data_IF_908413357651
#
_entry.id   IF_908413357651
#
_cell.length_a   1.000
_cell.length_b   1.000
_cell.length_c   1.000
_cell.angle_alpha   90.00
_cell.angle_beta   90.00
_cell.angle_gamma   90.00
#
_symmetry.space_group_name_H-M   'P 1'
#
loop_
_entity.id
_entity.type
_entity.pdbx_description
1 polymer ?
#
# COMPACT_ATOMS: atom_id res chain seq x y z
N UNK A 1 -12.99 -3.54 69.48
CA UNK A 1 -12.96 -4.30 68.98
C UNK A 1 -12.29 -4.84 67.60
N UNK A 2 -11.32 -5.15 68.04
CA UNK A 2 -10.22 -5.48 67.21
C UNK A 2 -10.66 -7.43 65.92
N UNK A 3 -10.95 -6.92 64.98
CA UNK A 3 -11.28 -8.20 64.32
C UNK A 3 -10.26 -8.55 63.79
N UNK A 4 -9.89 -9.92 64.69
CA UNK A 4 -8.14 -11.15 64.18
C UNK A 4 -8.80 -11.73 63.26
N UNK A 5 -9.01 -11.09 61.95
CA UNK A 5 -8.84 -11.79 60.43
C UNK A 5 -7.47 -12.35 60.38
N UNK A 6 -7.45 -13.86 60.03
CA UNK A 6 -6.65 -14.96 60.49
C UNK A 6 -5.54 -14.25 58.58
N UNK A 7 -4.52 -14.19 59.52
CA UNK A 7 -3.40 -14.48 58.47
C UNK A 7 -3.00 -14.84 57.35
N UNK A 8 -3.49 -16.16 57.66
CA UNK A 8 -3.40 -17.01 56.16
C UNK A 8 -4.92 -16.48 54.72
N UNK A 9 -5.72 -15.90 55.34
CA UNK A 9 -7.24 -15.72 54.67
C UNK A 9 -6.25 -14.55 54.00
N UNK A 10 -5.85 -13.43 54.19
CA UNK A 10 -4.67 -12.24 53.69
C UNK A 10 -4.32 -12.46 52.71
N UNK A 11 -3.23 -13.73 53.19
CA UNK A 11 -1.89 -14.28 51.73
C UNK A 11 -2.86 -15.49 50.81
N UNK A 12 -3.72 -15.77 50.83
CA UNK A 12 -4.40 -15.96 50.11
C UNK A 12 -5.43 -15.40 49.18
N UNK A 13 -5.45 -14.25 49.73
CA UNK A 13 -6.04 -12.88 48.73
C UNK A 13 -5.27 -12.47 47.84
N UNK A 14 -4.15 -12.40 48.91
CA UNK A 14 -3.15 -11.40 47.84
C UNK A 14 -2.27 -12.51 46.66
N UNK A 15 -2.27 -13.68 47.37
CA UNK A 15 -1.73 -14.56 46.18
C UNK A 15 -2.68 -14.59 45.18
N UNK A 16 -4.22 -14.97 45.21
CA UNK A 16 -5.24 -14.99 43.75
C UNK A 16 -5.23 -13.57 43.58
N UNK A 17 -5.00 -12.17 43.91
CA UNK A 17 -5.09 -10.91 43.50
C UNK A 17 -3.97 -10.66 42.41
N UNK A 18 -2.86 -11.42 43.03
CA UNK A 18 -1.66 -11.36 41.84
C UNK A 18 -1.75 -12.30 40.44
N UNK A 19 -2.20 -13.90 41.54
CA UNK A 19 -2.59 -14.31 39.74
C UNK A 19 -3.79 -13.67 38.97
N UNK A 20 -4.63 -13.63 39.50
CA UNK A 20 -5.42 -12.27 38.60
C UNK A 20 -5.01 -11.55 37.38
N UNK A 21 -3.98 -10.25 38.11
CA UNK A 21 -3.19 -9.68 37.73
C UNK A 21 -2.54 -10.34 36.49
N UNK A 22 -2.11 -11.22 36.96
CA UNK A 22 -0.80 -11.78 35.55
C UNK A 22 -2.00 -12.25 34.24
N UNK A 23 -2.81 -13.10 34.85
CA UNK A 23 -4.05 -13.65 33.83
C UNK A 23 -4.83 -12.39 32.99
N UNK A 24 -5.01 -11.82 33.62
CA UNK A 24 -5.81 -10.44 33.15
C UNK A 24 -4.90 -9.49 31.87
N UNK A 25 -3.40 -9.58 32.62
CA UNK A 25 -2.52 -8.94 31.59
C UNK A 25 -1.99 -9.62 30.41
N UNK A 26 -2.05 -11.12 30.72
CA UNK A 26 -1.63 -12.18 29.60
C UNK A 26 -2.69 -11.93 28.59
N UNK A 27 -3.73 -11.91 29.53
CA UNK A 27 -5.12 -12.22 28.18
C UNK A 27 -5.64 -10.69 27.40
N UNK A 28 -5.00 -9.71 28.23
CA UNK A 28 -4.71 -8.05 27.33
C UNK A 28 -4.14 -8.38 26.06
N UNK A 29 -2.72 -8.77 26.46
CA UNK A 29 -1.79 -9.00 25.91
C UNK A 29 -1.61 -9.83 24.32
N UNK A 30 -2.48 -10.83 24.80
CA UNK A 30 -3.22 -11.55 23.91
C UNK A 30 -4.15 -10.97 22.69
N UNK A 31 -5.05 -10.35 23.48
CA UNK A 31 -6.27 -9.54 22.58
C UNK A 31 -5.65 -8.47 21.41
N UNK A 32 -4.41 -7.71 22.24
CA UNK A 32 -3.76 -6.85 21.26
C UNK A 32 -3.27 -7.48 19.98
N UNK A 33 -2.16 -8.42 20.31
CA UNK A 33 -2.21 -9.20 19.54
C UNK A 33 -2.59 -9.75 18.20
N UNK A 34 -3.47 -10.82 18.46
CA UNK A 34 -4.72 -11.06 17.77
C UNK A 34 -5.40 -10.06 16.85
N UNK A 35 -5.55 -8.77 17.44
CA UNK A 35 -6.10 -6.86 16.85
C UNK A 35 -5.32 -6.94 15.82
N UNK A 36 -3.88 -6.91 16.35
CA UNK A 36 -3.10 -6.32 15.22
C UNK A 36 -2.57 -7.73 14.25
N UNK A 37 -2.72 -9.10 14.54
CA UNK A 37 -3.03 -10.03 13.27
C UNK A 37 -3.75 -9.76 12.46
N UNK A 38 -5.07 -9.55 12.98
CA UNK A 38 -6.17 -9.62 11.93
C UNK A 38 -6.20 -8.27 11.05
N UNK A 39 -5.62 -7.18 11.76
CA UNK A 39 -5.87 -5.86 10.87
C UNK A 39 -4.67 -6.29 9.82
N UNK A 40 -3.45 -6.50 9.94
CA UNK A 40 -2.43 -7.08 9.04
C UNK A 40 -3.01 -8.15 8.44
N UNK A 41 -3.94 -9.46 8.56
CA UNK A 41 -4.16 -10.21 7.40
C UNK A 41 -5.33 -9.61 6.49
N UNK A 42 -6.19 -8.58 7.20
CA UNK A 42 -7.54 -7.41 6.68
C UNK A 42 -6.52 -7.10 5.50
N UNK A 43 -5.61 -6.55 6.16
CA UNK A 43 -4.29 -5.46 4.51
C UNK A 43 -4.49 -5.92 3.61
N UNK A 44 -3.70 -7.69 4.08
CA UNK A 44 -3.38 -8.32 2.66
C UNK A 44 -4.50 -8.73 1.74
N UNK A 45 -5.77 -9.18 2.53
CA UNK A 45 -6.77 -9.40 1.56
C UNK A 45 -7.12 -8.61 0.88
N UNK A 46 -7.18 -7.27 0.85
CA UNK A 46 -7.67 -6.11 0.59
C UNK A 46 -6.43 -5.66 -0.72
N UNK A 47 -5.24 -6.00 -0.63
CA UNK A 47 -4.34 -5.58 -1.34
C UNK A 47 -4.39 -7.09 -3.03
N UNK A 48 -4.51 -8.05 -1.96
CA UNK A 48 -4.90 -9.38 -2.97
C UNK A 48 -6.04 -8.81 -4.20
N UNK A 49 -7.35 -8.38 -3.73
CA UNK A 49 -8.38 -8.68 -4.21
C UNK A 49 -8.51 -7.56 -5.30
N UNK A 50 -7.99 -5.80 -4.41
CA UNK A 50 -8.07 -4.85 -5.42
C UNK A 50 -6.87 -4.28 -6.02
N UNK A 51 -5.76 -5.02 -6.01
CA UNK A 51 -4.13 -4.88 -6.77
C UNK A 51 -4.42 -4.95 -8.38
N UNK A 52 -5.56 -6.41 -8.44
CA UNK A 52 -5.50 -6.58 -10.11
C UNK A 52 -6.14 -5.81 -10.57
N UNK A 53 -7.45 -4.80 -10.36
CA UNK A 53 -8.04 -3.60 -10.78
C UNK A 53 -7.17 -2.41 -11.02
N UNK A 54 -6.33 -2.20 -10.06
CA UNK A 54 -5.70 -0.95 -10.07
C UNK A 54 -4.99 -1.05 -11.16
N UNK A 55 -3.92 -2.34 -11.76
CA UNK A 55 -3.19 -2.86 -12.39
C UNK A 55 -3.83 -2.31 -13.86
N UNK A 56 -5.03 -3.38 -14.12
CA UNK A 56 -6.37 -3.38 -15.42
C UNK A 56 -5.87 -1.63 -15.66
N UNK A 57 -6.74 -0.74 -14.74
CA UNK A 57 -6.56 0.99 -14.61
C UNK A 57 -5.61 1.38 -15.27
N UNK A 58 -4.39 1.18 -14.91
CA UNK A 58 -3.01 1.87 -14.97
C UNK A 58 -3.03 1.37 -16.60
N UNK A 59 -3.09 0.01 -17.25
CA UNK A 59 -3.02 -0.37 -18.30
C UNK A 59 -3.58 0.11 -19.53
N UNK A 60 -5.00 0.43 -18.91
CA UNK A 60 -5.97 0.91 -19.53
C UNK A 60 -5.63 2.21 -20.13
N UNK A 61 -4.54 3.36 -19.11
CA UNK A 61 -4.17 4.57 -19.06
C UNK A 61 -2.76 4.25 -20.22
N UNK A 62 -2.02 3.18 -19.87
CA UNK A 62 -0.80 2.63 -20.98
C UNK A 62 -1.63 2.69 -22.14
N UNK A 63 -2.59 2.00 -22.04
CA UNK A 63 -3.40 2.10 -23.90
C UNK A 63 -3.49 3.44 -24.52
N UNK A 64 -4.22 3.85 -23.77
CA UNK A 64 -4.66 5.95 -23.81
C UNK A 64 -2.99 6.19 -24.53
N UNK A 65 -2.56 6.45 -23.57
CA UNK A 65 -1.10 6.91 -23.89
C UNK A 65 -0.42 6.77 -25.34
N UNK A 66 -0.16 5.31 -25.76
CA UNK A 66 0.55 4.59 -26.90
C UNK A 66 -0.72 5.37 -27.96
N UNK A 67 -1.94 5.23 -27.67
CA UNK A 67 -2.71 6.19 -28.83
C UNK A 67 -2.54 7.81 -29.05
N UNK A 68 -2.08 8.18 -27.85
CA UNK A 68 -1.29 10.11 -28.02
C UNK A 68 -0.32 10.12 -28.49
N UNK A 69 0.63 9.21 -28.02
CA UNK A 69 1.78 9.55 -28.84
C UNK A 69 2.40 9.52 -29.96
N UNK A 70 1.19 8.75 -30.98
CA UNK A 70 1.08 8.29 -32.32
C UNK A 70 1.23 9.77 -32.73
N UNK A 71 -0.32 10.57 -32.36
CA UNK A 71 -0.33 11.77 -33.03
C UNK A 71 0.41 12.84 -32.45
N UNK A 72 1.59 12.81 -31.88
CA UNK A 72 2.67 14.06 -30.95
C UNK A 72 2.73 15.00 -32.39
N UNK A 73 2.98 16.40 -31.99
CA UNK A 73 2.93 17.07 -30.63
C UNK A 73 0.95 17.42 -30.44
N UNK A 74 0.26 16.42 -31.40
CA UNK A 74 -1.29 17.40 -30.91
C UNK A 74 -2.06 17.57 -29.67
N UNK A 75 -1.67 16.19 -29.46
CA UNK A 75 -2.34 15.36 -28.21
C UNK A 75 -1.28 15.83 -27.05
N UNK A 76 -0.24 16.38 -27.05
CA UNK A 76 0.24 16.69 -25.90
C UNK A 76 -0.03 16.93 -24.78
N UNK A 77 -0.83 18.05 -24.38
CA UNK A 77 -2.24 17.84 -23.28
C UNK A 77 -2.79 17.05 -23.27
N UNK A 78 -3.64 15.77 -23.79
CA UNK A 78 -4.25 14.86 -23.65
C UNK A 78 -3.13 13.78 -22.76
N UNK A 79 -2.33 13.95 -23.26
CA UNK A 79 -0.77 12.62 -22.70
C UNK A 79 -0.79 13.36 -21.46
N UNK A 80 0.02 14.95 -20.86
CA UNK A 80 -0.28 15.33 -19.81
C UNK A 80 -0.91 14.65 -18.74
N UNK A 81 -2.18 14.78 -19.38
CA UNK A 81 -3.48 15.14 -18.48
C UNK A 81 -3.63 13.16 -18.17
N UNK A 82 -3.20 12.32 -19.10
CA UNK A 82 -3.51 10.78 -18.76
C UNK A 82 -2.28 10.62 -17.60
N UNK A 83 -1.22 11.20 -17.80
CA UNK A 83 -0.06 10.89 -16.91
C UNK A 83 -0.21 11.61 -15.65
N UNK A 84 -1.33 12.57 -15.49
CA UNK A 84 -2.14 12.92 -14.10
C UNK A 84 -2.92 11.97 -13.38
N UNK A 85 -3.64 11.43 -14.16
CA UNK A 85 -4.53 10.15 -13.82
C UNK A 85 -3.76 8.79 -13.55
N UNK A 86 -2.53 8.55 -14.52
CA UNK A 86 -1.84 7.51 -14.00
C UNK A 86 -1.29 7.69 -11.98
N UNK A 87 -0.75 8.64 -11.77
CA UNK A 87 -0.10 9.03 -10.49
C UNK A 87 -0.83 8.76 -9.32
N UNK A 88 -2.21 8.98 -8.78
CA UNK A 88 -2.58 8.35 -7.81
C UNK A 88 -2.85 6.86 -8.29
N UNK A 89 -3.37 6.29 -8.87
CA UNK A 89 -3.27 4.67 -9.35
C UNK A 89 -1.94 4.12 -8.71
N UNK A 90 -0.99 4.80 -9.70
CA UNK A 90 0.65 4.00 -8.79
C UNK A 90 1.16 4.33 -7.29
N UNK A 91 1.13 5.55 -6.85
CA UNK A 91 0.56 5.68 -5.56
C UNK A 91 -0.53 4.76 -4.89
N UNK A 92 -1.47 4.15 -5.01
CA UNK A 92 -2.24 3.82 -4.37
C UNK A 92 -1.46 1.85 -4.30
N UNK A 93 -1.33 1.64 -5.71
CA UNK A 93 -0.90 0.61 -5.96
C UNK A 93 0.87 0.64 -5.43
N UNK A 94 1.53 1.54 -4.95
CA UNK A 94 2.47 1.06 -4.00
C UNK A 94 2.43 1.24 -2.84
N UNK A 95 1.42 1.47 -2.57
CA UNK A 95 1.02 1.52 -0.55
C UNK A 95 0.06 0.12 -0.73
N UNK A 96 -0.09 -0.43 -1.50
CA UNK A 96 -0.84 -2.12 -1.15
C UNK A 96 0.06 -3.52 -1.65
N UNK A 97 1.41 -3.10 -2.05
CA UNK A 97 2.30 -4.15 -1.95
C UNK A 97 3.36 -3.58 -0.83
N UNK A 98 4.41 -4.86 -0.69
CA UNK A 98 5.18 -4.88 -0.11
C UNK A 98 6.47 -3.68 -0.07
N UNK A 99 7.19 -2.77 -0.11
CA UNK A 99 8.29 -1.89 0.74
C UNK A 99 9.06 -2.19 -0.68
N UNK A 100 9.60 -3.11 -1.12
CA UNK A 100 10.41 -3.16 -2.47
C UNK A 100 10.11 -3.27 -3.41
N UNK A 101 8.58 -4.16 -3.69
CA UNK A 101 8.40 -4.07 -5.17
C UNK A 101 7.06 -2.99 -5.48
N UNK A 102 6.64 -2.63 -4.63
CA UNK A 102 6.09 -1.27 -4.65
C UNK A 102 7.04 -0.10 -4.83
N UNK A 103 8.64 -0.12 -5.22
CA UNK A 103 9.28 0.90 -4.91
C UNK A 103 9.25 1.43 -6.36
N UNK A 104 9.28 0.74 -7.40
CA UNK A 104 9.49 1.22 -8.63
C UNK A 104 7.80 2.21 -8.91
N UNK A 105 6.67 1.57 -8.71
CA UNK A 105 5.58 2.08 -8.55
C UNK A 105 5.75 3.54 -7.89
N UNK A 106 6.15 3.98 -6.83
CA UNK A 106 6.09 4.80 -5.90
C UNK A 106 7.17 6.07 -6.60
N UNK A 107 8.25 5.35 -7.33
CA UNK A 107 9.56 6.12 -7.91
C UNK A 107 8.79 7.13 -9.66
N UNK A 108 8.07 6.47 -9.97
CA UNK A 108 7.37 6.88 -11.25
C UNK A 108 6.47 7.71 -10.71
N UNK A 109 5.24 7.20 -9.87
CA UNK A 109 4.35 8.35 -9.41
C UNK A 109 5.01 9.74 -8.63
N UNK A 110 6.71 9.65 -7.68
CA UNK A 110 7.19 10.40 -7.41
C UNK A 110 7.94 11.59 -8.93
N UNK A 111 8.25 10.84 -9.58
CA UNK A 111 9.11 11.44 -10.96
C UNK A 111 7.79 12.44 -11.61
N UNK A 112 6.52 12.09 -12.09
CA UNK A 112 5.39 12.27 -12.77
C UNK A 112 5.17 13.51 -11.57
N UNK A 113 4.39 13.36 -10.46
CA UNK A 113 4.22 14.37 -9.59
C UNK A 113 5.79 15.74 -9.65
N UNK A 114 6.85 15.26 -9.86
CA UNK A 114 7.81 16.50 -10.42
C UNK A 114 7.37 17.35 -11.20
N UNK A 115 7.34 16.13 -12.54
CA UNK A 115 7.13 17.07 -13.63
C UNK A 115 6.11 17.82 -13.98
N UNK A 116 4.91 17.47 -12.85
CA UNK A 116 3.82 18.82 -12.80
C UNK A 116 4.37 19.83 -12.59
N UNK A 117 5.09 19.72 -11.78
CA UNK A 117 5.56 21.31 -11.11
C UNK A 117 6.63 22.35 -11.85
N UNK A 118 7.31 20.93 -13.21
CA UNK A 118 8.23 21.86 -13.69
C UNK A 118 7.60 21.94 -15.66
N UNK A 119 6.56 22.48 -15.29
CA UNK A 119 5.26 22.35 -15.98
C UNK A 119 5.71 23.50 -17.34
N UNK A 120 6.64 24.56 -16.95
CA UNK A 120 6.63 25.76 -17.89
C UNK A 120 7.30 25.38 -19.36
N UNK A 121 7.71 23.72 -19.72
CA UNK A 121 8.49 23.59 -20.78
C UNK A 121 7.67 22.67 -21.36
N UNK A 122 7.14 22.37 -22.77
CA UNK A 122 6.93 21.53 -23.42
C UNK A 122 7.42 20.31 -23.64
N UNK A 123 7.04 19.12 -23.39
CA UNK A 123 8.14 17.97 -23.09
C UNK A 123 8.47 17.14 -24.62
N UNK A 124 10.06 17.12 -24.63
CA UNK A 124 10.26 16.33 -26.14
C UNK A 124 9.32 14.96 -26.30
N UNK A 125 8.87 14.76 -27.90
CA UNK A 125 8.99 13.36 -28.04
C UNK A 125 9.32 11.97 -27.25
N UNK A 126 10.80 12.33 -27.02
CA UNK A 126 11.55 11.25 -26.53
C UNK A 126 11.41 10.85 -24.85
N UNK A 127 10.88 11.80 -24.18
CA UNK A 127 10.82 12.24 -22.59
C UNK A 127 9.46 11.73 -22.49
N UNK A 128 8.33 11.86 -23.75
CA UNK A 128 7.35 11.05 -23.62
C UNK A 128 7.03 9.78 -23.59
N UNK A 129 8.07 9.48 -24.65
CA UNK A 129 8.15 7.45 -25.16
C UNK A 129 8.73 6.83 -23.93
N UNK A 130 9.49 7.88 -23.49
CA UNK A 130 10.42 7.23 -21.68
C UNK A 130 9.48 6.93 -20.56
N UNK A 131 8.30 7.90 -20.48
CA UNK A 131 7.66 7.96 -19.47
C UNK A 131 6.88 6.90 -19.56
N UNK A 132 6.53 6.67 -21.15
CA UNK A 132 5.59 5.00 -21.85
C UNK A 132 6.34 4.38 -20.94
N UNK A 133 7.15 4.01 -21.61
CA UNK A 133 8.34 2.88 -21.48
C UNK A 133 8.22 2.39 -19.72
N UNK A 134 8.30 3.76 -18.69
CA UNK A 134 8.66 2.83 -17.19
C UNK A 134 7.19 2.77 -16.89
N UNK A 135 6.22 3.34 -17.23
CA UNK A 135 5.22 3.06 -16.94
C UNK A 135 4.72 0.94 -17.18
N UNK A 136 5.03 0.96 -18.93
CA UNK A 136 4.65 -0.30 -19.23
C UNK A 136 5.85 -0.99 -18.20
N UNK A 137 6.85 -1.17 -17.78
CA UNK A 137 8.17 -1.84 -16.96
C UNK A 137 7.04 -2.00 -15.12
N UNK A 138 6.86 -0.68 -14.57
CA UNK A 138 6.10 -0.91 -13.38
C UNK A 138 4.72 -1.50 -13.71
N UNK A 139 3.94 -1.72 -14.49
CA UNK A 139 2.78 -2.59 -14.88
C UNK A 139 3.16 -4.08 -14.84
N UNK A 140 3.95 -4.41 -15.62
CA UNK A 140 5.22 -5.46 -15.29
C UNK A 140 5.39 -5.79 -14.35
N UNK A 141 6.32 -4.82 -13.82
CA UNK A 141 6.67 -5.22 -12.13
C UNK A 141 5.01 -5.75 -11.33
N UNK A 142 4.28 -4.90 -11.23
CA UNK A 142 3.28 -5.11 -10.65
C UNK A 142 2.27 -6.41 -10.71
N UNK A 143 2.32 -6.75 -11.91
CA UNK A 143 1.69 -7.48 -12.96
C UNK A 143 2.51 -9.40 -11.75
N UNK A 144 3.64 -8.74 -11.62
CA UNK A 144 4.61 -10.01 -11.45
C UNK A 144 4.35 -10.09 -9.77
N UNK A 145 4.36 -9.26 -8.71
CA UNK A 145 3.82 -9.12 -7.73
C UNK A 145 2.67 -9.99 -7.73
N UNK A 146 1.41 -9.14 -8.74
CA UNK A 146 0.05 -9.86 -8.14
C UNK A 146 0.68 -11.37 -8.35
N UNK A 147 1.45 -12.35 -9.52
CA UNK A 147 1.32 -13.51 -9.85
C UNK A 147 2.04 -14.10 -8.56
N UNK A 148 2.91 -13.35 -7.81
CA UNK A 148 3.53 -13.69 -6.51
C UNK A 148 2.78 -13.96 -5.24
N UNK A 149 1.36 -13.00 -5.42
CA UNK A 149 0.58 -12.93 -4.22
C UNK A 149 -0.08 -13.36 -3.98
N UNK A 150 -0.03 -14.38 -5.18
CA UNK A 150 -1.02 -15.55 -5.58
C UNK A 150 -0.75 -16.83 -5.19
N UNK A 151 0.32 -16.78 -5.00
CA UNK A 151 1.34 -18.34 -4.38
C UNK A 151 1.53 -18.54 -2.84
N UNK A 152 1.63 -16.80 -2.76
CA UNK A 152 2.11 -16.62 -0.99
C UNK A 152 0.65 -17.12 -0.46
#
# INVERSE_FOLDING_TARGET
MTSYFPQWVQDLNTALSLFGVAITTAGFVLTLYVTYQVSHIRKHYLARGRLPDVIKDIEKIGSTLSAHLDDWPKNERDFAGQLQLANPLLMTASKMVKRADGLEARRLAQRLAKSKKSSQGSKTIDEAWALYYEMQKTVIALKQVEKNMNWE
#
